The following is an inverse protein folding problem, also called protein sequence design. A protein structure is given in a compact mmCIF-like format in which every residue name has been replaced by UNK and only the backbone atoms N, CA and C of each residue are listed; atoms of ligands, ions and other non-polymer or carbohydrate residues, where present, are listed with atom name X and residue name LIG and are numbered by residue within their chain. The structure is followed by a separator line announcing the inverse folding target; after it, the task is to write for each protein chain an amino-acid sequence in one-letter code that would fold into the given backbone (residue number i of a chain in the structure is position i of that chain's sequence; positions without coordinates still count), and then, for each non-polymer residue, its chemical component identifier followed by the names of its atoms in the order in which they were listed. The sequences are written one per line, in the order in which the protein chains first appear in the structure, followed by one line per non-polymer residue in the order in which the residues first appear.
data_IF_212842450416
#
_entry.id   IF_212842450416
#
_cell.length_a   1.000
_cell.length_b   1.000
_cell.length_c   1.000
_cell.angle_alpha   90.00
_cell.angle_beta   90.00
_cell.angle_gamma   90.00
#
_symmetry.space_group_name_H-M   'P 1'
#
loop_
_entity.id
_entity.type
_entity.pdbx_description
1 polymer ?
#
# COMPACT_ATOMS: atom_id res chain seq x y z
N UNK A 1 -1.90 -20.54 2.82
CA UNK A 1 -3.17 -19.83 2.13
C UNK A 1 -3.25 -18.28 2.87
N UNK A 2 -2.69 -17.02 2.09
CA UNK A 2 -2.67 -16.16 2.70
C UNK A 2 -2.71 -15.00 0.91
N UNK A 3 -4.14 -14.65 1.03
CA UNK A 3 -4.87 -13.30 0.92
C UNK A 3 -5.10 -12.35 1.79
N UNK A 4 -5.25 -10.98 1.07
CA UNK A 4 -4.77 -9.76 1.56
C UNK A 4 -5.20 -8.48 1.07
N UNK A 5 -6.52 -8.19 1.44
CA UNK A 5 -7.14 -7.17 1.57
C UNK A 5 -7.90 -7.33 3.33
N UNK A 6 -8.05 -5.95 3.45
CA UNK A 6 -9.13 -5.78 4.74
C UNK A 6 -10.51 -5.49 4.15
N UNK A 7 -11.41 -6.38 4.38
CA UNK A 7 -12.55 -6.31 3.65
C UNK A 7 -13.95 -6.58 4.71
N UNK A 8 -14.44 -5.76 4.65
CA UNK A 8 -16.23 -5.63 5.17
C UNK A 8 -17.01 -6.33 3.84
N UNK A 9 -17.77 -7.24 4.36
CA UNK A 9 -18.81 -7.43 3.29
C UNK A 9 -19.58 -6.85 2.35
N UNK A 10 -19.80 -7.10 1.05
CA UNK A 10 -20.29 -6.55 0.08
C UNK A 10 -20.09 -4.99 -0.88
N UNK A 11 -19.46 -4.85 -1.42
CA UNK A 11 -20.04 -3.76 -2.29
C UNK A 11 -19.30 -2.25 -1.98
N UNK A 12 -18.73 -1.97 -1.70
CA UNK A 12 -17.78 -0.33 -1.63
C UNK A 12 -16.03 -0.18 -2.26
N UNK A 13 -16.12 0.71 -2.71
CA UNK A 13 -14.51 1.43 -2.98
C UNK A 13 -13.54 1.46 -2.18
N UNK A 14 -12.31 0.52 -2.21
CA UNK A 14 -10.67 0.72 -1.31
C UNK A 14 -10.82 2.12 -1.42
N UNK A 15 -10.27 2.85 -0.16
CA UNK A 15 -9.68 3.98 -0.33
C UNK A 15 -8.24 3.42 0.22
N UNK A 16 -7.05 4.11 0.31
CA UNK A 16 -6.07 4.67 0.88
C UNK A 16 -5.56 5.18 1.08
N UNK A 17 -4.89 4.81 2.32
CA UNK A 17 -4.23 6.19 3.22
C UNK A 17 -2.49 6.04 3.59
N UNK A 18 -1.99 6.93 3.75
CA UNK A 18 -0.70 6.93 4.11
C UNK A 18 -0.09 7.54 5.33
N UNK A 19 -0.14 6.85 6.47
CA UNK A 19 0.25 6.82 8.02
C UNK A 19 1.14 7.19 8.39
N UNK A 20 1.67 8.44 9.55
CA UNK A 20 2.90 8.31 9.86
C UNK A 20 3.10 9.44 11.12
N UNK A 21 3.27 9.19 12.61
CA UNK A 21 3.65 9.67 13.19
C UNK A 21 4.92 10.27 13.07
N UNK A 22 5.44 11.15 13.26
CA UNK A 22 6.60 11.94 13.41
C UNK A 22 7.61 11.95 14.57
N UNK A 23 8.43 10.96 14.98
CA UNK A 23 9.31 11.18 16.03
C UNK A 23 10.32 11.14 16.15
N UNK A 24 11.99 11.36 15.85
CA UNK A 24 13.29 11.32 15.78
C UNK A 24 13.56 10.18 16.92
N UNK A 25 15.12 9.80 16.45
CA UNK A 25 15.41 9.01 17.30
C UNK A 25 15.36 7.64 17.55
N UNK A 26 16.12 6.29 17.53
CA UNK A 26 17.68 6.32 17.41
C UNK A 26 18.49 4.76 17.06
N UNK A 27 19.40 4.79 16.61
CA UNK A 27 20.58 4.10 16.18
C UNK A 27 20.34 2.69 16.65
N UNK A 28 20.81 1.56 15.76
CA UNK A 28 21.53 0.69 15.24
C UNK A 28 21.91 0.07 16.10
N UNK A 29 21.98 -1.79 15.96
CA UNK A 29 23.04 -2.52 16.37
C UNK A 29 22.87 -4.03 16.41
N UNK A 30 23.27 -4.52 15.84
CA UNK A 30 23.81 -5.92 15.81
C UNK A 30 23.15 -7.31 15.53
N UNK A 31 22.77 -8.70 14.82
CA UNK A 31 24.64 -9.19 14.34
C UNK A 31 24.31 -10.79 14.93
N UNK A 32 24.27 -11.65 13.72
CA UNK A 32 25.01 -13.10 13.84
C UNK A 32 24.56 -14.34 14.09
N UNK A 33 24.51 -14.94 13.14
CA UNK A 33 25.04 -16.37 12.86
C UNK A 33 23.81 -17.63 13.33
N UNK A 34 23.73 -18.27 12.64
CA UNK A 34 23.28 -19.51 12.35
C UNK A 34 24.10 -20.97 13.00
N UNK A 35 23.87 -21.65 13.43
CA UNK A 35 24.47 -23.11 13.35
C UNK A 35 23.97 -24.30 12.30
N UNK A 36 24.26 -24.52 11.76
CA UNK A 36 24.27 -26.13 11.02
C UNK A 36 24.90 -27.35 11.91
N UNK A 37 24.03 -28.45 12.13
CA UNK A 37 23.99 -29.35 12.59
C UNK A 37 24.24 -30.61 11.22
N UNK A 38 24.96 -31.76 11.69
CA UNK A 38 24.87 -32.04 10.09
C UNK A 38 24.94 -33.85 10.84
N UNK A 39 24.71 -34.83 10.04
CA UNK A 39 24.89 -35.93 9.36
C UNK A 39 24.21 -37.06 9.95
N UNK A 40 23.51 -38.19 9.40
CA UNK A 40 23.72 -39.40 9.44
C UNK A 40 22.85 -40.48 8.41
N UNK A 41 24.00 -41.33 8.20
CA UNK A 41 23.14 -42.05 6.98
C UNK A 41 23.36 -43.90 7.55
N UNK A 42 22.02 -44.37 7.27
CA UNK A 42 22.20 -46.01 6.88
C UNK A 42 21.11 -46.41 5.86
N UNK A 43 21.37 -47.89 5.81
CA UNK A 43 20.86 -48.10 4.10
C UNK A 43 20.01 -48.68 4.00
N UNK A 44 18.97 -48.94 2.80
CA UNK A 44 18.94 -50.01 2.36
C UNK A 44 17.62 -50.15 2.31
N UNK A 45 16.90 -49.35 1.73
CA UNK A 45 15.27 -50.35 0.95
C UNK A 45 14.86 -49.84 -0.50
N UNK A 46 15.11 -50.43 -1.18
CA UNK A 46 14.38 -49.79 -2.69
C UNK A 46 13.23 -50.08 -3.11
N UNK A 47 12.35 -48.74 -2.56
CA UNK A 47 10.77 -48.86 -2.76
C UNK A 47 10.55 -48.34 -4.03
N UNK A 48 10.32 -49.06 -4.70
CA UNK A 48 9.58 -48.23 -5.97
C UNK A 48 8.60 -47.27 -6.02
N UNK A 49 9.21 -46.13 -5.98
CA UNK A 49 8.47 -44.37 -5.76
C UNK A 49 7.87 -44.30 -7.52
N UNK A 50 6.58 -44.31 -7.03
CA UNK A 50 5.26 -43.66 -7.96
C UNK A 50 6.03 -42.19 -8.92
N UNK A 51 6.97 -41.63 -9.39
CA UNK A 51 6.79 -40.47 -9.70
C UNK A 51 5.39 -39.97 -10.09
N UNK A 52 4.84 -39.40 -8.70
CA UNK A 52 3.92 -38.21 -9.11
C UNK A 52 4.52 -37.28 -9.86
N UNK A 53 4.58 -36.78 -10.57
CA UNK A 53 4.85 -35.88 -11.15
C UNK A 53 4.22 -34.46 -10.42
N UNK A 54 4.52 -34.16 -8.87
CA UNK A 54 4.30 -32.94 -8.47
C UNK A 54 4.63 -31.93 -9.44
N UNK A 55 4.21 -31.52 -10.32
CA UNK A 55 4.21 -29.73 -11.48
C UNK A 55 4.80 -29.18 -9.85
N UNK A 56 6.19 -28.65 -9.59
CA UNK A 56 6.48 -27.65 -8.75
C UNK A 56 5.54 -26.55 -9.08
N UNK A 57 4.35 -26.48 -8.44
CA UNK A 57 3.71 -24.96 -8.35
C UNK A 57 4.84 -24.02 -8.40
N UNK A 58 5.20 -23.14 -9.02
CA UNK A 58 6.00 -22.25 -8.91
C UNK A 58 5.78 -21.30 -7.80
N UNK A 59 6.30 -21.25 -6.40
CA UNK A 59 5.85 -20.66 -5.43
C UNK A 59 6.83 -19.33 -5.99
N UNK A 60 6.36 -18.87 -6.69
CA UNK A 60 6.46 -17.25 -6.95
C UNK A 60 7.20 -16.69 -4.99
N UNK A 61 8.24 -16.64 -4.93
CA UNK A 61 8.52 -15.97 -3.79
C UNK A 61 8.07 -14.90 -3.97
N UNK A 62 6.85 -14.67 -2.57
CA UNK A 62 5.72 -13.35 -2.71
C UNK A 62 6.78 -12.25 -2.54
N UNK A 63 6.62 -11.49 -3.40
CA UNK A 63 7.40 -10.10 -3.51
C UNK A 63 7.00 -9.59 -2.07
N UNK A 64 8.33 -9.20 -1.45
CA UNK A 64 8.14 -8.60 -0.05
C UNK A 64 8.34 -7.02 -0.28
N UNK A 65 7.30 -6.39 0.48
CA UNK A 65 7.18 -4.49 0.14
C UNK A 65 8.60 -4.55 0.90
N UNK A 66 9.39 -3.14 0.12
CA UNK A 66 11.21 -2.71 0.29
C UNK A 66 10.53 -1.77 1.86
N UNK A 67 9.41 -1.54 1.98
CA UNK A 67 9.29 0.13 2.85
C UNK A 67 9.18 1.19 2.06
N UNK A 68 9.43 1.45 1.04
CA UNK A 68 9.89 2.48 0.20
C UNK A 68 8.34 3.24 -0.24
N UNK A 69 8.05 4.12 0.14
CA UNK A 69 7.73 5.69 -0.20
C UNK A 69 8.24 6.24 -1.74
N UNK A 70 6.89 6.46 -2.47
CA UNK A 70 6.69 7.26 -3.87
C UNK A 70 6.16 8.64 -3.29
N UNK A 71 7.41 9.41 -3.72
CA UNK A 71 6.92 10.72 -3.58
C UNK A 71 7.05 12.10 -4.46
N UNK A 72 5.98 13.07 -4.72
CA UNK A 72 6.37 14.02 -5.31
C UNK A 72 6.28 14.92 -5.19
N UNK A 73 6.52 16.45 -5.16
CA UNK A 73 6.07 17.75 -4.99
C UNK A 73 6.32 17.66 -3.18
N UNK A 74 6.28 18.93 -2.75
CA UNK A 74 6.16 19.22 -1.28
C UNK A 74 4.77 19.98 -0.64
N UNK A 75 3.85 20.05 0.18
CA UNK A 75 3.16 20.63 0.76
C UNK A 75 3.40 22.23 0.91
N UNK A 76 4.90 22.06 1.23
CA UNK A 76 5.45 23.73 1.14
C UNK A 76 5.88 24.44 0.03
N UNK A 77 5.98 23.59 -0.85
CA UNK A 77 6.11 24.31 -2.07
C UNK A 77 4.37 24.31 -3.04
N UNK A 78 3.94 23.55 -2.92
CA UNK A 78 2.43 23.34 -3.91
C UNK A 78 1.65 24.40 -2.79
N UNK A 79 1.37 24.44 -1.72
CA UNK A 79 0.70 25.40 -1.24
C UNK A 79 1.20 26.35 -0.94
N UNK A 80 2.48 26.54 0.24
CA UNK A 80 2.77 27.75 0.73
C UNK A 80 3.75 28.73 -0.45
N UNK A 81 3.89 28.08 -1.12
CA UNK A 81 4.42 28.75 -2.90
C UNK A 81 3.70 28.74 -3.90
N UNK A 82 2.45 28.48 -3.69
CA UNK A 82 1.51 27.92 -5.01
C UNK A 82 1.98 27.50 -5.92
N UNK A 83 3.52 26.84 -6.14
CA UNK A 83 3.96 26.10 -7.08
C UNK A 83 2.69 24.59 -7.75
N UNK A 84 1.64 24.93 -8.59
CA UNK A 84 1.20 23.80 -8.75
C UNK A 84 1.04 23.18 -9.91
N UNK A 85 1.84 23.62 -10.58
CA UNK A 85 2.46 22.61 -11.83
C UNK A 85 2.91 21.25 -11.50
N UNK A 86 2.07 20.73 -12.94
CA UNK A 86 2.48 18.84 -12.90
C UNK A 86 3.82 18.67 -12.26
N UNK A 87 3.93 17.62 -11.58
CA UNK A 87 5.59 16.92 -11.59
C UNK A 87 5.44 15.55 -11.96
N UNK A 88 4.75 14.43 -12.23
CA UNK A 88 4.57 13.38 -11.83
C UNK A 88 3.64 13.05 -13.00
N UNK A 89 3.36 12.36 -14.42
CA UNK A 89 2.14 11.56 -14.63
C UNK A 89 1.78 10.75 -14.18
N UNK A 90 0.35 10.29 -13.93
CA UNK A 90 -0.08 9.40 -13.03
C UNK A 90 0.87 7.63 -13.83
N UNK A 91 0.24 7.71 -15.14
CA UNK A 91 0.52 6.81 -16.02
C UNK A 91 2.07 6.19 -15.80
N UNK A 92 2.87 6.98 -15.28
CA UNK A 92 4.35 6.58 -15.03
C UNK A 92 4.49 5.70 -13.87
N UNK A 93 3.17 6.25 -12.67
CA UNK A 93 3.33 4.55 -11.45
C UNK A 93 2.70 3.43 -11.89
N UNK A 94 1.87 3.58 -13.06
CA UNK A 94 1.12 2.44 -13.11
C UNK A 94 1.90 1.23 -14.21
N UNK A 95 2.56 1.90 -15.08
CA UNK A 95 3.97 1.00 -15.29
C UNK A 95 4.11 -0.20 -14.79
N UNK A 96 4.36 0.13 -13.31
CA UNK A 96 4.85 -0.96 -12.31
C UNK A 96 3.49 -1.78 -11.79
N UNK A 97 3.14 -2.64 -11.30
CA UNK A 97 1.97 -3.19 -10.52
C UNK A 97 1.91 -2.59 -9.00
N UNK A 98 0.58 -2.82 -8.49
CA UNK A 98 0.49 -2.66 -6.93
C UNK A 98 0.98 -1.12 -6.57
N UNK A 99 0.49 -0.31 -7.55
CA UNK A 99 0.84 1.07 -6.98
C UNK A 99 -0.76 1.61 -6.51
N UNK A 100 -0.40 2.08 -4.96
CA UNK A 100 -1.20 2.78 -4.13
C UNK A 100 -0.90 3.69 -3.83
N UNK A 101 -1.87 4.63 -4.00
CA UNK A 101 -1.32 6.07 -4.11
C UNK A 101 -2.81 7.58 -3.29
N UNK A 102 -2.12 8.33 -3.22
CA UNK A 102 -3.38 9.40 -3.25
C UNK A 102 -2.22 10.76 -3.90
N UNK A 103 -2.78 11.81 -4.88
CA UNK A 103 -2.45 12.68 -5.30
C UNK A 103 -3.62 13.99 -4.93
N UNK A 104 -2.97 14.99 -5.31
CA UNK A 104 -3.57 16.30 -5.66
C UNK A 104 -2.94 16.79 -6.94
N UNK A 105 -3.47 16.78 -8.27
CA UNK A 105 -3.70 17.21 -9.74
C UNK A 105 -3.01 18.06 -9.99
N UNK A 106 -2.32 18.96 -10.80
CA UNK A 106 -1.94 20.22 -11.12
C UNK A 106 -2.65 20.94 -11.66
N UNK A 107 -2.59 22.19 -11.14
CA UNK A 107 -3.41 23.66 -10.56
C UNK A 107 -4.13 23.35 -9.72
N UNK A 108 -4.55 22.66 -8.57
CA UNK A 108 -4.74 21.93 -7.83
C UNK A 108 -6.74 21.87 -8.22
N UNK A 109 -6.76 21.11 -9.50
CA UNK A 109 -8.14 20.86 -10.04
C UNK A 109 -8.47 20.21 -9.76
N UNK A 110 -8.55 19.11 -8.36
CA UNK A 110 -8.32 17.84 -8.24
C UNK A 110 -7.86 16.65 -7.37
N UNK A 111 -8.40 15.53 -7.19
CA UNK A 111 -7.85 14.56 -6.78
C UNK A 111 -7.56 13.24 -6.98
N UNK A 112 -6.46 12.49 -7.12
CA UNK A 112 -6.58 11.32 -7.65
C UNK A 112 -6.26 10.19 -6.50
N UNK A 113 -6.99 9.12 -6.64
CA UNK A 113 -6.78 8.01 -5.45
C UNK A 113 -6.35 7.05 -6.22
N UNK A 114 -4.97 6.55 -6.19
CA UNK A 114 -5.12 5.22 -7.39
C UNK A 114 -4.71 4.08 -6.05
N UNK A 115 -5.47 2.99 -6.20
CA UNK A 115 -6.21 2.00 -5.46
C UNK A 115 -5.83 0.65 -6.34
N UNK A 116 -4.65 -0.16 -6.31
CA UNK A 116 -3.85 -0.79 -6.81
C UNK A 116 -3.60 -1.20 -8.69
N UNK A 117 -3.05 0.29 -8.51
CA UNK A 117 -2.99 0.99 -10.10
C UNK A 117 -4.37 1.15 -11.02
N UNK A 118 -5.32 1.16 -10.50
CA UNK A 118 -6.60 1.71 -10.79
C UNK A 118 -7.02 3.19 -10.56
N UNK A 119 -6.83 3.96 -11.11
CA UNK A 119 -7.05 5.92 -10.80
C UNK A 119 -8.34 5.95 -10.97
N UNK A 120 -8.73 6.93 -9.64
CA UNK A 120 -10.52 7.47 -9.46
C UNK A 120 -9.89 8.65 -9.43
N UNK A 121 -10.72 9.37 -10.18
CA UNK A 121 -10.19 11.07 -10.20
C UNK A 121 -11.42 11.61 -9.35
N UNK A 122 -11.47 13.03 -8.87
CA UNK A 122 -12.06 13.94 -8.31
C UNK A 122 -11.83 15.31 -9.32
N UNK A 123 -12.74 16.19 -9.75
CA UNK A 123 -12.35 17.59 -10.17
C UNK A 123 -13.12 18.55 -9.44
N UNK A 124 -13.06 19.70 -9.45
CA UNK A 124 -13.38 20.55 -8.74
C UNK A 124 -14.27 21.15 -10.12
N UNK A 125 -15.62 21.35 -10.04
CA UNK A 125 -16.44 22.36 -11.43
C UNK A 125 -16.06 23.86 -11.10
N UNK A 126 -16.35 24.75 -12.13
CA UNK A 126 -16.37 25.93 -12.01
C UNK A 126 -16.44 27.12 -10.51
N UNK A 127 -17.44 26.32 -10.23
CA UNK A 127 -18.54 26.55 -8.89
C UNK A 127 -17.86 26.14 -7.64
N UNK A 128 -16.70 25.53 -7.67
CA UNK A 128 -15.93 24.43 -6.68
C UNK A 128 -16.68 23.05 -5.94
N UNK A 129 -17.67 22.77 -6.87
CA UNK A 129 -18.07 21.08 -6.13
C UNK A 129 -17.24 20.25 -6.95
N UNK A 130 -16.70 18.93 -6.13
CA UNK A 130 -16.32 17.75 -6.34
C UNK A 130 -16.76 17.27 -7.61
N UNK A 131 -16.89 16.72 -8.60
CA UNK A 131 -17.86 15.85 -9.13
C UNK A 131 -16.67 14.41 -9.70
N UNK A 132 -17.09 13.76 -9.88
CA UNK A 132 -16.10 12.37 -10.41
C UNK A 132 -15.81 12.37 -11.71
N UNK A 133 -14.71 12.25 -11.96
CA UNK A 133 -14.55 12.31 -13.86
C UNK A 133 -14.05 11.30 -14.08
N UNK A 134 -14.66 10.23 -15.13
CA UNK A 134 -14.40 8.87 -15.36
C UNK A 134 -13.44 8.79 -16.57
N UNK A 135 -12.37 9.97 -17.10
CA UNK A 135 -10.91 9.76 -17.76
C UNK A 135 -10.14 10.27 -17.14
N UNK A 136 -9.04 9.65 -16.20
CA UNK A 136 -7.70 10.25 -16.50
C UNK A 136 -7.00 9.98 -17.56
N UNK A 137 -7.10 10.80 -18.51
CA UNK A 137 -5.86 11.76 -19.88
C UNK A 137 -4.71 10.56 -19.58
N UNK A 138 -4.42 10.20 -20.12
CA UNK A 138 -2.79 9.69 -20.55
C UNK A 138 -1.36 10.92 -19.73
N UNK A 139 -2.24 11.87 -20.05
CA UNK A 139 -1.68 13.07 -20.08
C UNK A 139 -1.58 13.57 -18.34
N UNK A 140 -2.59 12.87 -17.45
CA UNK A 140 -2.95 13.55 -15.81
C UNK A 140 -1.87 13.44 -15.10
N UNK A 141 -1.33 14.99 -14.57
CA UNK A 141 -0.22 14.91 -13.64
C UNK A 141 -0.99 15.38 -12.37
N UNK A 142 0.17 14.81 -11.74
CA UNK A 142 -0.40 14.95 -10.11
C UNK A 142 1.18 16.71 -9.31
N UNK A 143 0.52 17.53 -9.16
CA UNK A 143 1.53 18.29 -8.38
C UNK A 143 2.12 18.01 -6.78
N UNK A 144 1.06 17.27 -6.24
CA UNK A 144 1.42 16.56 -4.73
C UNK A 144 1.56 15.17 -5.21
N UNK A 145 2.34 14.41 -4.67
CA UNK A 145 1.70 12.92 -4.70
C UNK A 145 2.36 11.78 -4.13
N UNK A 146 1.51 10.88 -3.45
CA UNK A 146 2.37 10.41 -2.14
C UNK A 146 1.73 8.87 -2.19
N UNK A 147 2.55 7.20 -1.96
CA UNK A 147 2.45 6.09 -2.86
C UNK A 147 2.92 5.50 -2.33
N UNK A 148 3.24 3.96 -3.09
CA UNK A 148 3.41 2.77 -2.85
C UNK A 148 3.24 1.53 -3.32
N UNK A 149 4.63 0.67 -3.99
CA UNK A 149 4.17 -0.09 -4.28
C UNK A 149 4.39 -1.45 -3.01
N UNK A 150 2.78 -2.06 -3.32
CA UNK A 150 2.53 -2.98 -2.15
C UNK A 150 2.34 -4.16 -3.14
N UNK A 151 3.51 -5.03 -3.07
CA UNK A 151 3.38 -6.51 -3.76
C UNK A 151 1.91 -6.99 -2.80
N UNK A 152 1.89 -7.04 -1.67
CA UNK A 152 0.98 -7.82 -0.62
C UNK A 152 0.85 -7.05 0.77
N UNK A 153 -0.65 -7.71 1.26
CA UNK A 153 -1.19 -6.54 2.35
C UNK A 153 -1.14 -7.19 3.81
N UNK A 154 -1.92 -7.03 4.39
CA UNK A 154 -2.35 -8.16 5.62
C UNK A 154 -3.76 -7.54 6.36
N UNK A 155 -4.74 -8.68 6.60
CA UNK A 155 -5.92 -8.60 6.82
C UNK A 155 -6.78 -8.55 8.19
N UNK A 156 -7.22 -7.61 8.51
CA UNK A 156 -7.54 -7.28 10.02
C UNK A 156 -9.03 -6.61 9.54
N UNK A 157 -9.83 -7.92 10.11
CA UNK A 157 -11.52 -7.63 9.58
C UNK A 157 -11.71 -6.76 11.35
N UNK A 158 -12.85 -5.81 10.72
CA UNK A 158 -13.58 -4.69 11.87
C UNK A 158 -14.17 -5.09 12.11
N UNK A 159 -14.41 -5.60 13.38
CA UNK A 159 -15.44 -6.70 14.30
C UNK A 159 -16.90 -5.34 14.50
N UNK A 160 -16.41 -4.04 14.98
CA UNK A 160 -17.45 -3.44 15.17
C UNK A 160 -17.10 -2.02 14.74
N UNK A 161 -18.56 -0.81 14.47
CA UNK A 161 -18.12 0.18 14.19
C UNK A 161 -17.29 0.90 14.47
N UNK A 162 -15.94 1.93 14.25
CA UNK A 162 -14.84 2.50 14.54
C UNK A 162 -15.74 4.07 14.56
N UNK A 163 -15.57 4.46 15.65
CA UNK A 163 -15.82 5.93 15.20
C UNK A 163 -14.63 6.78 14.52
N UNK A 164 -15.13 8.07 14.04
CA UNK A 164 -13.76 8.55 13.03
C UNK A 164 -13.17 9.52 14.58
N UNK A 165 -13.41 9.50 15.80
CA UNK A 165 -12.56 10.10 16.87
C UNK A 165 -12.17 8.91 17.14
N UNK A 166 -11.71 7.57 17.25
CA UNK A 166 -11.29 6.96 17.21
C UNK A 166 -10.66 5.81 16.27
N UNK A 167 -10.63 6.30 15.35
CA UNK A 167 -10.14 5.63 13.53
C UNK A 167 -8.67 5.72 13.60
N UNK A 168 -7.93 6.70 13.78
CA UNK A 168 -6.72 6.95 14.56
C UNK A 168 -6.06 5.93 15.44
N UNK A 169 -6.38 5.51 16.47
CA UNK A 169 -5.91 4.94 17.59
C UNK A 169 -6.35 3.50 17.48
N UNK A 170 -6.95 2.97 16.17
CA UNK A 170 -7.72 1.67 16.33
C UNK A 170 -6.51 0.94 15.09
N UNK A 171 -6.96 2.64 14.38
CA UNK A 171 -5.56 1.42 12.95
C UNK A 171 -4.25 1.36 13.53
N UNK A 172 -3.69 2.80 14.47
CA UNK A 172 -2.63 2.17 15.22
C UNK A 172 -2.09 1.07 15.77
N UNK A 173 -3.25 0.27 16.75
CA UNK A 173 -3.54 -0.77 16.76
C UNK A 173 -3.15 -1.25 16.37
N UNK A 174 -3.88 -1.35 15.19
CA UNK A 174 -3.84 -2.81 14.27
C UNK A 174 -2.80 -3.00 14.04
N UNK A 175 -2.13 -2.16 13.17
CA UNK A 175 -0.90 -1.71 12.79
C UNK A 175 0.49 -2.03 13.72
N UNK A 176 0.55 -1.84 15.00
CA UNK A 176 1.50 -2.39 16.52
C UNK A 176 0.93 -4.21 16.12
N UNK A 177 -0.44 -4.11 16.43
CA UNK A 177 -0.47 -6.07 16.84
C UNK A 177 -0.36 -6.63 15.02
N UNK A 178 0.11 -6.44 14.27
CA UNK A 178 0.85 -6.97 13.13
C UNK A 178 2.15 -6.54 13.01
N UNK A 179 2.99 -6.19 13.86
CA UNK A 179 4.29 -5.74 13.64
C UNK A 179 4.66 -4.74 13.03
N UNK A 180 3.99 -3.75 12.78
CA UNK A 180 4.01 -2.70 11.96
C UNK A 180 4.97 -1.25 12.97
N UNK A 181 6.05 -0.77 12.60
CA UNK A 181 6.44 0.24 13.32
C UNK A 181 5.94 1.30 12.97
N UNK A 182 5.01 1.88 13.73
CA UNK A 182 3.91 3.05 13.75
C UNK A 182 4.84 4.28 13.90
N UNK A 183 5.67 4.40 14.67
CA UNK A 183 6.70 5.11 14.32
C UNK A 183 7.33 5.86 12.95
N UNK A 184 7.10 5.13 12.49
CA UNK A 184 7.65 5.07 10.65
C UNK A 184 6.39 5.30 9.81
N UNK A 185 6.34 5.87 8.15
CA UNK A 185 5.12 6.44 7.54
C UNK A 185 4.69 4.71 7.51
N UNK A 186 3.81 4.50 6.52
CA UNK A 186 3.07 2.79 6.56
C UNK A 186 2.14 3.02 5.84
N UNK A 187 1.54 1.81 4.76
CA UNK A 187 0.51 2.67 4.05
C UNK A 187 -0.54 1.69 4.53
N UNK A 188 -1.80 1.43 4.42
CA UNK A 188 -2.64 0.97 4.75
C UNK A 188 -4.28 1.37 4.14
N UNK A 189 -4.92 0.64 4.02
CA UNK A 189 -6.19 0.51 2.74
C UNK A 189 -7.40 0.46 4.22
N UNK A 190 -8.52 0.62 3.71
CA UNK A 190 -9.67 0.30 4.55
C UNK A 190 -10.68 -0.01 3.27
N UNK A 191 -11.67 -0.67 3.82
CA UNK A 191 -12.76 -1.39 2.60
C UNK A 191 -13.71 -1.44 3.51
N UNK A 192 -15.42 -1.08 2.89
CA UNK A 192 -16.13 -1.63 3.65
C UNK A 192 -17.41 -0.60 3.82
N UNK A 193 -18.06 -0.39 4.51
CA UNK A 193 -19.02 0.54 4.85
C UNK A 193 -18.33 1.61 5.45
N UNK A 194 -19.06 2.96 5.41
CA UNK A 194 -18.13 4.61 6.03
C UNK A 194 -20.25 5.23 6.40
N UNK A 195 -20.11 5.69 7.15
CA UNK A 195 -20.93 6.45 7.62
C UNK A 195 -21.23 7.35 8.65
#
# INVERSE_FOLDING_TARGET
MIRKRIVTDELAGGIVFVGGASNKHDRITGGLKMHRIAKMLFPGVMLLTVVLAESPASAEEAETWDGKLVQYGKMHEAIGQQQHQGRVQLKKLLERPHFFGVAALENLDGEATIYDGKVTLTRVDAKGKLQPSDSSSPETQATLLVGAYVPSWTDHKVAANVGSDKFDTYITGVATAAGIKVSAPFVFAVEGEFS
#
